data_IF_001845440939
#
_entry.id   IF_001845440939
#
_cell.length_a   1.000
_cell.length_b   1.000
_cell.length_c   1.000
_cell.angle_alpha   90.00
_cell.angle_beta   90.00
_cell.angle_gamma   90.00
#
_symmetry.space_group_name_H-M   'P 1'
#
loop_
_entity.id
_entity.type
_entity.pdbx_description
1 polymer ?
#
# COMPACT_ATOMS: atom_id res chain seq x y z
N UNK A 1 3.66 -24.24 -4.52
CA UNK A 1 2.71 -23.60 -4.47
C UNK A 1 2.67 -22.12 -4.05
N UNK A 2 2.92 -21.35 -5.68
CA UNK A 2 2.52 -19.82 -5.20
C UNK A 2 1.20 -19.39 -4.42
N UNK A 3 0.75 -19.13 -3.36
CA UNK A 3 -0.28 -19.18 -3.02
C UNK A 3 -1.05 -17.96 -3.65
N UNK A 4 -2.38 -18.25 -4.18
CA UNK A 4 -3.46 -17.20 -5.07
C UNK A 4 -3.96 -16.24 -4.10
N UNK A 5 -3.35 -16.26 -2.69
CA UNK A 5 -3.89 -15.16 -1.69
C UNK A 5 -3.70 -13.78 -1.89
N UNK A 6 -2.56 -13.96 -2.71
CA UNK A 6 -1.83 -12.50 -2.66
C UNK A 6 -2.81 -11.02 -3.72
N UNK A 7 -2.91 -12.02 -4.93
CA UNK A 7 -3.57 -11.67 -5.57
C UNK A 7 -5.21 -11.00 -5.34
N UNK A 8 -5.66 -11.66 -4.41
CA UNK A 8 -6.91 -11.45 -4.31
C UNK A 8 -7.25 -10.57 -2.96
N UNK A 9 -6.49 -10.76 -2.47
CA UNK A 9 -5.96 -9.43 -1.40
C UNK A 9 -5.96 -8.21 -2.20
N UNK A 10 -5.32 -7.95 -3.30
CA UNK A 10 -5.28 -6.50 -3.64
C UNK A 10 -6.19 -6.14 -4.62
N UNK A 11 -6.72 -7.63 -5.45
CA UNK A 11 -8.57 -7.27 -5.97
C UNK A 11 -9.18 -6.17 -4.82
N UNK A 12 -9.57 -7.31 -3.44
CA UNK A 12 -10.43 -6.87 -2.43
C UNK A 12 -9.91 -5.57 -2.14
N UNK A 13 -8.82 -5.37 -1.85
CA UNK A 13 -8.16 -3.52 -1.68
C UNK A 13 -9.05 -2.69 -2.74
N UNK A 14 -8.45 -3.03 -3.95
CA UNK A 14 -8.99 -2.01 -4.97
C UNK A 14 -10.22 -2.18 -5.19
N UNK A 15 -11.14 -2.74 -5.07
CA UNK A 15 -12.88 -2.75 -4.92
C UNK A 15 -13.31 -1.96 -4.20
N UNK A 16 -12.71 -2.31 -2.48
CA UNK A 16 -13.06 -1.31 -1.81
C UNK A 16 -12.60 0.12 -2.01
N UNK A 17 -11.56 0.39 -2.10
CA UNK A 17 -10.84 1.54 -2.73
C UNK A 17 -11.91 2.13 -4.08
N UNK A 18 -12.27 1.41 -4.95
CA UNK A 18 -13.42 1.70 -6.11
C UNK A 18 -14.44 2.43 -5.26
N UNK A 19 -15.00 1.50 -4.27
CA UNK A 19 -16.47 1.88 -4.06
C UNK A 19 -16.76 2.93 -3.02
N UNK A 20 -15.42 3.04 -2.43
CA UNK A 20 -15.23 4.31 -1.56
C UNK A 20 -14.73 6.10 -2.47
N UNK A 21 -14.39 5.80 -3.76
CA UNK A 21 -14.23 6.86 -5.00
C UNK A 21 -12.21 7.00 -4.47
N UNK A 22 -11.60 6.22 -3.99
CA UNK A 22 -10.37 6.33 -3.57
C UNK A 22 -9.60 6.59 -4.39
N UNK A 23 -8.38 7.37 -4.67
CA UNK A 23 -7.93 7.06 -5.68
C UNK A 23 -6.63 5.32 -5.33
N UNK A 24 -6.87 4.47 -6.09
CA UNK A 24 -5.96 3.40 -6.21
C UNK A 24 -4.95 3.28 -5.78
N UNK A 25 -4.25 2.37 -5.27
CA UNK A 25 -3.17 1.77 -4.38
C UNK A 25 -2.94 0.52 -4.69
N UNK A 26 -1.68 -0.35 -4.06
CA UNK A 26 -0.63 -1.34 -3.64
C UNK A 26 -0.66 -1.85 -2.85
N UNK A 27 -1.06 -2.19 -0.99
CA UNK A 27 0.22 -2.45 -0.21
C UNK A 27 0.90 -3.34 -0.85
N UNK A 28 1.90 -3.31 0.25
CA UNK A 28 3.29 -3.82 0.16
C UNK A 28 4.19 -4.03 1.48
N UNK A 29 3.55 -3.47 2.34
CA UNK A 29 4.22 -3.93 3.66
C UNK A 29 2.69 -3.45 4.75
N UNK A 30 2.92 -3.85 6.00
CA UNK A 30 1.63 -3.74 7.60
C UNK A 30 2.62 -3.19 8.03
N UNK A 31 2.13 -2.86 8.98
CA UNK A 31 2.57 -1.71 10.23
C UNK A 31 1.80 -2.84 11.65
N UNK A 32 2.37 -1.86 12.75
CA UNK A 32 1.65 -3.10 13.69
C UNK A 32 0.08 -2.74 14.33
N UNK A 33 -0.27 -1.50 13.35
CA UNK A 33 -1.65 -0.94 13.34
C UNK A 33 -2.40 -2.02 12.51
N UNK A 34 -3.14 -2.87 12.50
CA UNK A 34 -3.90 -3.58 11.72
C UNK A 34 -4.92 -3.06 10.65
N UNK A 35 -5.06 -1.74 10.68
CA UNK A 35 -5.57 -0.45 10.18
C UNK A 35 -4.62 0.58 8.79
N UNK A 36 -3.08 -0.02 9.27
CA UNK A 36 -2.41 1.16 8.71
C UNK A 36 -1.77 0.41 7.86
N UNK A 37 -1.45 0.79 6.56
CA UNK A 37 -0.74 0.27 5.59
C UNK A 37 0.50 1.15 4.79
N UNK A 38 1.83 0.33 4.49
CA UNK A 38 2.69 0.91 3.04
C UNK A 38 1.69 0.67 1.91
N UNK A 39 1.78 1.48 1.45
CA UNK A 39 1.33 0.93 -0.25
C UNK A 39 2.14 1.97 -1.03
N UNK A 40 2.15 1.32 -2.55
CA UNK A 40 2.21 2.63 -3.94
C UNK A 40 1.23 3.10 -4.25
N UNK A 41 0.85 4.04 -4.81
CA UNK A 41 0.19 4.92 -5.51
C UNK A 41 0.35 4.33 -7.00
N UNK A 42 -0.92 4.17 -7.36
CA UNK A 42 -0.76 3.48 -8.70
C UNK A 42 -0.84 4.70 -9.73
N UNK A 43 -0.82 5.34 -9.49
CA UNK A 43 -1.28 6.63 -10.41
C UNK A 43 0.24 7.59 -10.56
N UNK A 44 1.04 8.19 -9.18
CA UNK A 44 1.97 8.70 -9.25
C UNK A 44 3.41 7.68 -8.82
N UNK A 45 3.34 6.53 -8.77
CA UNK A 45 4.34 5.52 -8.09
C UNK A 45 4.75 6.33 -6.90
N UNK A 46 4.55 6.94 -6.31
CA UNK A 46 5.29 7.27 -4.14
C UNK A 46 4.64 6.09 -3.74
N UNK A 47 5.54 6.12 -2.91
CA UNK A 47 5.18 4.90 -1.46
C UNK A 47 4.64 6.20 -0.69
N UNK A 48 3.27 5.59 0.38
CA UNK A 48 2.65 6.26 1.05
C UNK A 48 2.22 5.58 1.90
N UNK A 49 2.19 5.99 3.61
CA UNK A 49 1.45 5.43 4.30
C UNK A 49 -0.45 5.69 4.08
N UNK A 50 -1.22 4.38 4.24
CA UNK A 50 -2.66 5.04 4.28
C UNK A 50 -3.08 4.43 5.22
N UNK A 51 -4.36 5.00 6.00
CA UNK A 51 -5.35 4.24 6.59
C UNK A 51 -6.45 3.90 5.77
N UNK A 52 -6.63 2.14 5.65
CA UNK A 52 -7.36 1.33 4.74
C UNK A 52 -8.70 1.91 5.12
N UNK A 53 -9.46 2.33 3.89
CA UNK A 53 -11.06 2.97 3.85
C UNK A 53 -11.00 4.33 3.81
N UNK A 54 -9.68 5.22 3.89
CA UNK A 54 -10.24 6.44 4.24
C UNK A 54 -9.74 7.16 3.13
N UNK A 55 -9.23 8.84 3.22
CA UNK A 55 -8.20 9.64 2.72
C UNK A 55 -7.25 9.89 2.87
N UNK A 56 -6.64 9.44 4.52
CA UNK A 56 -5.70 9.56 5.21
C UNK A 56 -5.08 8.74 4.70
N UNK A 57 -3.74 9.73 3.81
CA UNK A 57 -2.40 9.43 3.80
C UNK A 57 -0.81 10.50 3.62
N UNK A 58 -0.08 9.52 3.79
CA UNK A 58 1.64 10.80 3.98
C UNK A 58 2.52 9.43 3.45
N UNK A 59 2.55 10.57 2.39
CA UNK A 59 4.01 10.40 1.32
C UNK A 59 5.30 10.11 2.12
N UNK A 60 5.99 8.72 1.95
CA UNK A 60 6.94 8.26 2.61
C UNK A 60 8.17 8.67 1.25
N UNK A 61 8.14 8.65 0.40
CA UNK A 61 9.10 8.20 -0.68
C UNK A 61 8.70 8.61 -1.70
N UNK A 62 9.41 9.19 -2.97
CA UNK A 62 8.98 9.38 -4.52
C UNK A 62 8.45 8.24 -5.08
N UNK A 63 9.27 7.54 -4.88
CA UNK A 63 9.23 6.41 -5.87
C UNK A 63 9.60 4.88 -4.89
N UNK A 64 9.42 3.72 -5.78
CA UNK A 64 9.30 2.55 -4.75
C UNK A 64 10.66 2.02 -4.53
N UNK A 65 11.82 2.23 -5.42
CA UNK A 65 13.33 2.01 -5.90
C UNK A 65 13.45 2.98 -4.15
N UNK A 66 13.21 4.15 -4.51
CA UNK A 66 14.04 5.22 -3.26
C UNK A 66 13.39 4.70 -2.02
N UNK A 67 12.38 4.43 -1.75
CA UNK A 67 11.96 3.76 -0.31
C UNK A 67 12.81 2.46 -0.22
N UNK A 68 12.75 1.88 -1.19
CA UNK A 68 13.38 0.09 -0.75
C UNK A 68 14.76 0.44 -0.70
N UNK A 69 15.78 1.36 -1.38
CA UNK A 69 17.04 1.79 -1.01
C UNK A 69 17.07 2.38 0.35
N UNK A 70 16.16 2.96 0.87
CA UNK A 70 16.20 3.98 2.15
C UNK A 70 15.90 2.44 3.49
N UNK A 71 15.46 1.59 3.09
CA UNK A 71 15.16 0.20 3.77
C UNK A 71 16.16 -0.37 4.87
N UNK A 72 15.92 -0.61 5.93
CA UNK A 72 17.27 -1.22 6.90
C UNK A 72 16.50 -2.48 7.00
N UNK A 73 17.30 -4.26 7.01
CA UNK A 73 17.05 -4.87 7.42
C UNK A 73 16.42 -4.74 9.11
N UNK A 74 15.42 -5.44 9.25
CA UNK A 74 15.16 -5.38 10.93
C UNK A 74 15.39 -7.16 11.30
N UNK A 75 16.38 -7.54 12.47
CA UNK A 75 17.12 -8.56 12.81
C UNK A 75 16.06 -9.46 14.16
#
# INVERSE_FOLDING_TARGET
MISSGCRRNLIGHLLVQKRLKLSPTLFIATLDSELEVISVCNMSGEVIKETLGTRKRTTLSPSLASFLNSLKPVL
#
